data_IF_514324575861
#
_entry.id   IF_514324575861
#
_cell.length_a   1.000
_cell.length_b   1.000
_cell.length_c   1.000
_cell.angle_alpha   90.00
_cell.angle_beta   90.00
_cell.angle_gamma   90.00
#
_symmetry.space_group_name_H-M   'P 1'
#
loop_
_entity.id
_entity.type
_entity.pdbx_description
1 polymer ?
#
# COMPACT_ATOMS: atom_id res chain seq x y z
N UNK A 1 -27.28 -6.28 14.88
CA UNK A 1 -28.35 -7.60 15.15
C UNK A 1 -28.04 -8.33 15.43
N UNK A 2 -28.98 -9.45 15.84
CA UNK A 2 -29.24 -10.34 16.84
C UNK A 2 -27.85 -11.71 16.16
N UNK A 3 -27.70 -11.50 14.65
CA UNK A 3 -26.30 -12.49 14.39
C UNK A 3 -25.34 -11.54 14.41
N UNK A 4 -24.94 -10.53 14.99
CA UNK A 4 -23.25 -9.97 14.84
C UNK A 4 -22.87 -10.61 16.00
N UNK A 5 -21.85 -11.31 15.87
CA UNK A 5 -20.66 -11.75 16.63
C UNK A 5 -19.97 -10.39 17.31
N UNK A 6 -19.60 -10.38 18.99
CA UNK A 6 -18.51 -9.26 18.74
C UNK A 6 -17.11 -10.21 18.88
N UNK A 7 -16.03 -9.70 17.73
CA UNK A 7 -14.95 -10.58 17.28
C UNK A 7 -14.27 -10.26 18.62
N UNK A 8 -14.06 -9.52 18.64
CA UNK A 8 -13.15 -9.17 20.43
C UNK A 8 -13.37 -9.99 21.21
N UNK A 9 -14.48 -10.12 21.56
CA UNK A 9 -14.71 -11.49 22.55
C UNK A 9 -14.52 -12.96 22.22
N UNK A 10 -14.69 -12.64 21.23
CA UNK A 10 -14.25 -14.08 19.99
C UNK A 10 -12.77 -14.25 20.04
N UNK A 11 -12.43 -13.71 19.38
CA UNK A 11 -10.69 -13.37 19.81
C UNK A 11 -9.94 -13.93 20.83
N UNK A 12 -10.60 -12.98 22.27
CA UNK A 12 -9.72 -13.35 23.67
C UNK A 12 -10.02 -14.85 24.10
N UNK A 13 -11.07 -15.69 23.14
CA UNK A 13 -11.25 -16.86 23.76
C UNK A 13 -10.58 -18.02 23.05
N UNK A 14 -10.29 -17.86 21.67
CA UNK A 14 -9.96 -18.81 20.19
C UNK A 14 -8.10 -19.01 20.83
N UNK A 15 -7.98 -20.62 20.28
CA UNK A 15 -6.98 -20.80 21.05
C UNK A 15 -5.97 -20.21 19.56
N UNK A 16 -4.71 -20.51 19.88
CA UNK A 16 -3.75 -19.60 18.73
C UNK A 16 -3.00 -20.55 17.52
N UNK A 17 -4.08 -21.64 17.36
CA UNK A 17 -3.14 -22.83 16.79
C UNK A 17 -4.01 -22.48 15.42
N UNK A 18 -2.88 -22.90 14.57
CA UNK A 18 -3.50 -23.18 12.94
C UNK A 18 -4.09 -23.63 12.91
N UNK A 19 -5.32 -23.36 11.82
CA UNK A 19 -6.92 -23.66 11.54
C UNK A 19 -6.09 -25.54 10.55
N UNK A 20 -6.97 -26.32 10.62
CA UNK A 20 -6.27 -27.25 9.87
C UNK A 20 -6.95 -27.20 8.39
N UNK A 21 -7.56 -26.24 8.14
CA UNK A 21 -8.26 -25.91 6.73
C UNK A 21 -6.51 -25.07 6.10
N UNK A 22 -5.86 -24.39 6.94
CA UNK A 22 -4.53 -23.85 6.71
C UNK A 22 -4.03 -24.85 5.67
N UNK A 23 -3.61 -26.39 5.98
CA UNK A 23 -2.73 -26.91 4.82
C UNK A 23 -3.36 -27.40 3.64
N UNK A 24 -5.00 -26.94 3.30
CA UNK A 24 -5.71 -26.74 1.99
C UNK A 24 -5.89 -25.74 1.22
N UNK A 25 -5.34 -24.74 1.44
CA UNK A 25 -5.45 -23.52 0.59
C UNK A 25 -4.79 -24.02 -0.51
N UNK A 26 -5.43 -23.26 -1.78
CA UNK A 26 -4.55 -23.35 -2.83
C UNK A 26 -4.67 -21.84 -3.35
N UNK A 27 -3.57 -21.55 -3.81
CA UNK A 27 -3.00 -20.04 -4.60
C UNK A 27 -4.57 -19.67 -5.53
N UNK A 28 -4.94 -20.60 -6.31
CA UNK A 28 -6.38 -20.27 -6.87
C UNK A 28 -7.58 -19.56 -6.02
N UNK A 29 -7.85 -20.07 -4.97
CA UNK A 29 -8.77 -20.04 -3.95
C UNK A 29 -8.75 -18.77 -3.75
N UNK A 30 -10.12 -18.40 -3.23
CA UNK A 30 -10.22 -16.86 -2.92
C UNK A 30 -9.97 -16.38 -1.57
N UNK A 31 -8.89 -15.10 -1.60
CA UNK A 31 -8.50 -14.96 -0.23
C UNK A 31 -9.82 -13.76 0.60
N UNK A 32 -9.93 -13.16 -0.37
CA UNK A 32 -11.41 -12.11 -0.13
C UNK A 32 -11.68 -11.14 -1.11
N UNK A 33 -12.84 -10.57 -0.71
CA UNK A 33 -13.40 -9.61 -2.12
C UNK A 33 -13.00 -7.97 -1.46
N UNK A 34 -12.90 -7.22 -2.14
CA UNK A 34 -12.47 -5.26 -2.11
C UNK A 34 -13.10 -5.14 -2.81
N UNK A 35 -13.81 -4.15 -2.60
CA UNK A 35 -15.17 -3.69 -2.98
C UNK A 35 -14.81 -2.34 -3.40
N UNK A 36 -14.99 -1.90 -4.80
CA UNK A 36 -14.62 -1.39 -5.58
C UNK A 36 -16.06 -0.02 -5.73
N UNK A 37 -15.36 1.24 -6.05
CA UNK A 37 -16.86 2.21 -6.06
C UNK A 37 -17.69 2.67 -7.40
N UNK A 38 -17.32 1.26 -8.36
CA UNK A 38 -17.47 1.25 -9.76
C UNK A 38 -18.30 2.75 -10.28
N UNK A 39 -17.99 2.60 -11.54
CA UNK A 39 -18.40 3.92 -12.81
C UNK A 39 -20.18 3.74 -12.51
N UNK A 40 -20.64 3.26 -11.99
CA UNK A 40 -22.61 2.98 -11.80
C UNK A 40 -23.12 3.48 -10.97
N UNK A 41 -22.05 3.75 -9.93
CA UNK A 41 -22.47 4.19 -8.42
C UNK A 41 -23.47 3.23 -7.33
N UNK A 42 -23.13 1.77 -7.96
CA UNK A 42 -23.59 0.73 -6.54
C UNK A 42 -21.67 0.15 -6.78
N UNK A 43 -21.44 -0.53 -5.34
CA UNK A 43 -20.19 -0.50 -5.18
C UNK A 43 -20.11 -1.98 -6.14
N UNK A 44 -18.77 -2.31 -6.47
CA UNK A 44 -18.56 -4.23 -6.81
C UNK A 44 -17.71 -4.57 -6.28
N UNK A 45 -17.64 -6.30 -5.97
CA UNK A 45 -16.46 -6.60 -5.49
C UNK A 45 -16.17 -7.45 -6.28
N UNK A 46 -14.51 -6.89 -6.51
CA UNK A 46 -13.65 -7.38 -7.24
C UNK A 46 -13.46 -8.32 -6.35
N UNK A 47 -13.03 -9.59 -6.90
CA UNK A 47 -12.39 -11.24 -6.36
C UNK A 47 -10.80 -11.09 -5.98
N UNK A 48 -10.15 -11.44 -4.80
CA UNK A 48 -9.16 -11.28 -4.75
C UNK A 48 -8.52 -12.81 -4.48
N UNK A 49 -8.10 -13.88 -5.34
CA UNK A 49 -7.60 -15.35 -5.08
C UNK A 49 -6.23 -14.82 -4.56
N UNK A 50 -5.60 -15.44 -3.32
CA UNK A 50 -4.45 -16.03 -3.17
C UNK A 50 -3.30 -15.48 -4.03
N UNK A 51 -2.98 -16.07 -5.14
CA UNK A 51 -2.27 -15.97 -6.54
C UNK A 51 -1.89 -14.74 -6.59
N UNK A 52 -3.10 -13.52 -6.65
CA UNK A 52 -3.40 -12.40 -7.01
C UNK A 52 -2.39 -11.02 -5.69
N UNK A 53 -2.88 -11.79 -4.24
CA UNK A 53 -1.85 -10.93 -3.48
C UNK A 53 -0.55 -11.52 -3.16
N UNK A 54 -0.10 -12.85 -3.66
CA UNK A 54 0.87 -13.11 -3.74
C UNK A 54 1.85 -12.47 -4.62
N UNK A 55 1.55 -12.29 -5.89
CA UNK A 55 1.89 -11.86 -7.31
C UNK A 55 2.03 -10.29 -6.55
N UNK A 56 1.27 -9.77 -6.71
CA UNK A 56 1.01 -8.19 -6.59
C UNK A 56 2.46 -8.11 -5.15
N UNK A 57 2.44 -8.67 -3.78
CA UNK A 57 3.37 -8.20 -2.92
C UNK A 57 4.30 -8.43 -3.12
N UNK A 58 4.68 -10.00 -3.78
CA UNK A 58 6.41 -10.51 -3.74
C UNK A 58 6.79 -9.37 -4.89
N UNK A 59 6.26 -9.02 -6.13
CA UNK A 59 6.97 -8.19 -6.63
C UNK A 59 7.04 -6.25 -6.03
N UNK A 60 6.34 -5.96 -5.56
CA UNK A 60 6.05 -4.85 -5.00
C UNK A 60 7.50 -4.72 -4.07
N UNK A 61 7.35 -5.37 -3.51
CA UNK A 61 8.50 -6.08 -2.15
C UNK A 61 9.80 -5.82 -2.80
N UNK A 62 9.95 -6.84 -3.83
CA UNK A 62 11.48 -7.15 -4.32
C UNK A 62 11.84 -6.05 -5.12
N UNK A 63 11.00 -5.79 -6.29
CA UNK A 63 11.13 -4.47 -7.49
C UNK A 63 10.75 -3.07 -6.93
N UNK A 64 9.65 -3.52 -6.40
CA UNK A 64 9.71 -1.72 -5.72
C UNK A 64 10.14 -1.38 -4.26
N UNK A 65 9.52 -1.80 -3.36
CA UNK A 65 10.48 -1.37 -2.09
C UNK A 65 11.94 -1.54 -1.89
N UNK A 66 12.07 -2.39 -2.28
CA UNK A 66 13.43 -3.54 -1.69
C UNK A 66 14.04 -3.37 -0.62
N UNK A 67 12.99 -3.71 0.22
CA UNK A 67 13.06 -3.84 1.46
C UNK A 67 12.83 -5.02 1.89
N UNK A 68 13.39 -4.89 3.34
CA UNK A 68 14.18 -6.45 4.34
C UNK A 68 13.49 -6.06 5.61
N UNK A 69 13.76 -7.46 6.58
CA UNK A 69 13.38 -7.38 7.81
C UNK A 69 14.24 -6.26 8.75
N UNK A 70 14.78 -5.46 8.60
CA UNK A 70 15.41 -4.23 9.19
C UNK A 70 14.77 -3.21 8.59
N UNK A 71 13.45 -3.39 8.10
CA UNK A 71 13.03 -1.83 7.54
C UNK A 71 11.08 -2.00 8.33
N UNK A 72 10.87 -0.42 8.31
CA UNK A 72 9.83 -0.59 8.83
C UNK A 72 9.21 0.35 8.12
N UNK A 73 7.36 -0.19 7.65
CA UNK A 73 6.63 0.50 6.71
C UNK A 73 5.53 1.24 8.07
N UNK A 74 5.31 2.53 7.44
CA UNK A 74 4.59 3.64 7.59
C UNK A 74 3.41 2.72 6.78
N UNK A 75 2.22 2.67 7.08
CA UNK A 75 0.77 2.29 6.70
C UNK A 75 -0.51 2.91 7.40
N UNK A 76 -0.75 4.29 7.16
CA UNK A 76 -2.24 4.55 7.14
C UNK A 76 -3.51 4.74 6.03
N UNK A 77 -3.09 3.59 5.49
CA UNK A 77 -4.10 3.35 4.61
C UNK A 77 -5.22 2.02 4.84
N UNK A 78 -6.31 2.36 4.94
CA UNK A 78 -7.46 1.23 4.95
C UNK A 78 -7.23 -0.02 4.80
N UNK A 79 -6.96 -0.88 5.70
CA UNK A 79 -6.59 -2.52 5.32
C UNK A 79 -7.55 -3.24 4.76
N UNK A 80 -8.93 -2.42 4.50
CA UNK A 80 -10.05 -3.51 3.47
C UNK A 80 -9.53 -2.77 1.44
N UNK A 81 -8.57 -2.16 1.63
CA UNK A 81 -8.10 -1.72 0.54
C UNK A 81 -7.09 -2.11 -0.19
N UNK A 82 -6.77 -2.26 -1.70
CA UNK A 82 -5.87 -3.72 -2.12
C UNK A 82 -4.75 -2.58 -1.95
N UNK A 83 -4.47 -1.27 -2.11
CA UNK A 83 -2.94 -0.40 -1.38
C UNK A 83 -2.70 -0.86 -0.36
N UNK A 84 -3.80 -0.46 0.89
CA UNK A 84 -3.11 -0.53 1.95
C UNK A 84 -2.75 -2.42 2.49
N UNK A 85 -3.67 -3.18 1.65
CA UNK A 85 -3.80 -4.37 1.97
C UNK A 85 -2.44 -5.19 1.29
N UNK A 86 -2.39 -4.94 -0.03
CA UNK A 86 -1.52 -5.22 -0.58
C UNK A 86 -0.17 -4.76 -0.81
N UNK A 87 0.51 -3.61 -1.31
CA UNK A 87 1.14 -2.92 -0.94
C UNK A 87 1.57 -2.55 -0.12
N UNK A 88 0.68 -2.48 1.38
CA UNK A 88 1.42 -1.87 2.57
C UNK A 88 1.62 -3.84 3.52
N UNK A 89 0.42 -4.48 3.89
CA UNK A 89 0.74 -4.94 4.82
C UNK A 89 1.43 -6.46 4.29
N UNK A 90 0.86 -7.24 3.19
CA UNK A 90 1.37 -8.46 2.38
C UNK A 90 2.72 -8.34 1.99
N UNK A 91 2.93 -6.66 1.30
CA UNK A 91 4.48 -6.60 1.33
C UNK A 91 4.96 -6.49 2.91
N UNK A 92 4.82 -6.34 4.00
CA UNK A 92 6.12 -6.54 5.04
C UNK A 92 5.82 -7.62 5.50
N UNK A 93 4.96 -8.02 5.29
CA UNK A 93 4.99 -9.93 5.57
C UNK A 93 6.05 -10.72 4.64
N UNK A 94 5.67 -10.11 3.77
CA UNK A 94 6.84 -10.66 2.32
C UNK A 94 8.17 -10.90 2.64
N UNK A 95 8.60 -9.67 3.06
CA UNK A 95 9.69 -8.74 3.73
C UNK A 95 10.42 -9.42 4.35
N UNK A 96 9.80 -9.67 5.84
CA UNK A 96 9.64 -10.40 7.10
C UNK A 96 10.16 -8.64 7.84
N UNK A 97 9.44 -7.41 7.40
CA UNK A 97 9.84 -6.50 7.72
C UNK A 97 8.47 -5.98 9.03
N UNK A 98 8.93 -4.93 9.88
CA UNK A 98 7.68 -4.63 10.75
C UNK A 98 7.25 -3.68 10.38
N UNK A 99 6.09 -3.37 10.75
CA UNK A 99 5.03 -2.08 10.05
C UNK A 99 4.53 -1.07 11.48
N UNK A 100 3.98 0.06 10.96
CA UNK A 100 3.49 1.37 11.70
C UNK A 100 2.34 1.41 11.00
N UNK A 101 0.96 0.82 11.78
CA UNK A 101 -0.27 1.12 11.28
C UNK A 101 -0.92 2.10 12.04
N UNK A 102 -1.27 2.94 11.34
CA UNK A 102 -2.19 4.15 11.65
C UNK A 102 -3.50 4.09 11.54
N UNK A 103 -5.00 4.16 12.11
CA UNK A 103 -5.92 3.74 12.00
C UNK A 103 -6.69 5.31 11.11
N UNK A 104 -5.79 6.29 11.30
CA UNK A 104 -6.13 7.63 10.53
C UNK A 104 -5.18 8.48 10.39
N UNK A 105 -4.88 8.66 9.17
CA UNK A 105 -3.86 9.55 8.39
C UNK A 105 -3.83 11.28 9.18
N UNK A 106 -2.90 11.33 9.61
CA UNK A 106 -2.49 13.28 10.28
C UNK A 106 -1.11 13.43 9.80
N UNK A 107 -1.57 14.67 8.80
CA UNK A 107 -0.44 15.15 8.16
C UNK A 107 0.31 15.99 9.76
N UNK A 108 -0.07 16.52 10.60
CA UNK A 108 0.58 17.29 11.93
C UNK A 108 1.83 16.25 12.49
N UNK A 109 1.05 14.58 12.63
CA UNK A 109 1.94 13.87 13.35
C UNK A 109 3.05 13.10 12.43
N UNK A 110 3.08 12.93 11.36
CA UNK A 110 3.44 12.33 10.34
C UNK A 110 4.71 12.21 10.73
N UNK A 111 5.50 13.32 10.77
CA UNK A 111 7.22 13.23 11.13
C UNK A 111 7.91 12.79 11.71
N UNK A 112 6.71 13.27 13.09
CA UNK A 112 7.27 12.53 14.27
C UNK A 112 6.88 11.17 14.58
N UNK A 113 6.15 10.82 13.91
CA UNK A 113 5.84 9.29 13.77
C UNK A 113 6.51 8.30 12.84
N UNK A 114 7.45 8.45 12.22
CA UNK A 114 8.26 8.47 10.92
C UNK A 114 9.77 8.49 11.76
N UNK A 115 9.77 9.54 12.87
CA UNK A 115 11.18 9.32 13.58
C UNK A 115 10.70 8.44 15.00
N UNK A 116 10.43 8.81 15.87
CA UNK A 116 9.53 7.62 16.41
C UNK A 116 9.61 6.14 16.35
N UNK A 117 8.89 5.67 15.14
CA UNK A 117 9.09 4.87 15.10
C UNK A 117 10.02 3.67 13.75
N UNK A 118 10.72 4.87 13.48
CA UNK A 118 11.84 4.69 12.69
C UNK A 118 11.72 3.99 11.42
N UNK A 119 10.11 4.88 10.59
CA UNK A 119 9.63 4.20 9.28
C UNK A 119 10.20 4.45 8.42
N UNK A 120 11.13 3.20 7.43
CA UNK A 120 12.03 3.71 6.25
C UNK A 120 11.78 3.94 5.28
N UNK A 121 9.87 3.01 4.92
CA UNK A 121 9.73 3.04 3.64
C UNK A 121 7.71 3.48 3.82
N UNK A 122 7.06 3.85 3.35
CA UNK A 122 5.64 4.44 3.00
C UNK A 122 5.14 3.77 1.85
N UNK A 123 3.79 3.08 2.15
CA UNK A 123 2.65 2.80 1.74
C UNK A 123 1.76 4.22 1.40
N UNK A 124 1.66 4.95 0.16
CA UNK A 124 0.78 6.15 -0.33
C UNK A 124 -0.62 6.12 -1.26
N UNK A 125 -1.21 6.92 -0.93
CA UNK A 125 -1.69 7.75 -1.99
C UNK A 125 -1.58 9.17 -2.25
N UNK A 126 -1.73 9.59 -3.11
CA UNK A 126 -1.30 10.65 -3.55
C UNK A 126 -1.88 12.12 -3.12
N UNK A 127 -3.29 11.61 -2.68
CA UNK A 127 -3.77 12.79 -1.60
C UNK A 127 -3.29 13.04 -0.22
N UNK A 128 -2.08 11.67 0.43
CA UNK A 128 -2.01 12.15 1.61
C UNK A 128 -0.35 12.80 1.60
N UNK A 129 0.13 13.02 0.77
CA UNK A 129 1.30 13.38 -0.27
C UNK A 129 1.03 14.69 -0.25
N UNK A 130 -0.08 14.88 -0.80
CA UNK A 130 -0.28 16.28 -0.71
C UNK A 130 -0.80 17.21 -0.09
N UNK A 131 -1.00 16.19 1.37
CA UNK A 131 -1.43 16.97 2.20
C UNK A 131 0.09 17.48 3.14
N UNK A 132 0.96 16.61 3.15
CA UNK A 132 2.24 16.57 3.78
C UNK A 132 3.04 17.38 3.12
N UNK A 133 3.23 17.81 1.73
CA UNK A 133 3.42 18.96 0.47
C UNK A 133 3.14 19.88 1.21
N UNK A 134 1.71 20.31 1.36
CA UNK A 134 0.90 21.84 1.93
C UNK A 134 1.60 22.32 3.43
N UNK A 135 1.73 21.13 4.16
CA UNK A 135 2.68 21.48 5.80
C UNK A 135 3.41 22.26 5.78
N UNK A 136 3.34 23.01 6.99
CA UNK A 136 4.51 24.12 7.74
C UNK A 136 5.60 23.25 7.94
N UNK A 137 6.91 23.62 7.01
CA UNK A 137 7.92 22.75 7.58
C UNK A 137 8.14 22.77 9.09
N UNK A 138 8.63 21.54 9.57
CA UNK A 138 8.74 20.88 11.36
C UNK A 138 10.18 20.00 11.20
N UNK A 139 10.77 20.67 12.44
CA UNK A 139 12.29 20.19 12.56
C UNK A 139 12.40 18.03 12.75
N UNK A 140 11.19 17.68 12.58
CA UNK A 140 11.26 16.11 12.40
C UNK A 140 11.18 15.70 10.86
N UNK A 141 10.76 16.00 10.10
CA UNK A 141 11.26 16.28 8.89
C UNK A 141 12.21 16.00 8.22
N UNK A 142 13.37 16.82 8.59
CA UNK A 142 15.00 16.97 8.41
C UNK A 142 15.51 15.43 9.28
N UNK A 143 16.38 14.95 8.01
CA UNK A 143 17.04 13.48 8.64
C UNK A 143 16.47 12.32 8.74
N UNK A 144 14.78 12.53 8.45
CA UNK A 144 13.88 11.43 8.51
C UNK A 144 14.65 9.94 8.09
N UNK A 145 13.62 8.73 8.26
CA UNK A 145 14.84 7.45 8.01
C UNK A 145 14.08 6.91 6.44
N UNK A 146 12.90 7.93 6.15
CA UNK A 146 11.80 7.45 4.89
C UNK A 146 12.95 7.49 3.88
N UNK A 147 13.39 6.27 3.14
CA UNK A 147 14.05 6.08 1.81
C UNK A 147 13.05 4.91 1.02
N UNK A 148 11.80 5.29 0.73
CA UNK A 148 11.33 4.84 -0.21
C UNK A 148 9.68 4.75 0.04
N UNK A 149 9.03 5.16 -1.07
CA UNK A 149 7.78 5.01 -0.80
C UNK A 149 6.89 4.60 -2.24
N UNK A 150 5.81 3.57 -2.32
CA UNK A 150 5.17 3.00 -3.10
C UNK A 150 3.62 3.57 -3.16
N UNK A 151 2.99 3.88 -4.09
CA UNK A 151 1.58 3.69 -4.00
C UNK A 151 1.03 4.64 -5.21
N UNK A 152 0.02 5.52 -5.42
CA UNK A 152 -0.39 6.00 -6.75
C UNK A 152 -1.08 6.94 -6.70
N UNK A 153 -1.32 7.91 -7.41
CA UNK A 153 -1.77 9.02 -7.67
C UNK A 153 -0.67 10.51 -7.58
N UNK A 154 0.35 10.11 -7.36
CA UNK A 154 1.78 11.29 -6.76
C UNK A 154 1.47 12.55 -7.67
N UNK A 155 1.37 13.63 -7.76
CA UNK A 155 1.25 14.59 -9.09
C UNK A 155 2.65 14.74 -8.84
N UNK A 156 3.16 15.74 -9.98
CA UNK A 156 4.51 16.10 -10.57
C UNK A 156 5.34 17.47 -9.76
N UNK A 157 4.40 18.02 -9.04
CA UNK A 157 4.63 19.04 -8.25
C UNK A 157 5.07 18.40 -7.03
N UNK A 158 4.32 17.85 -6.36
CA UNK A 158 4.21 17.27 -5.27
C UNK A 158 5.53 15.66 -5.08
N UNK A 159 6.06 15.51 -6.26
CA UNK A 159 7.29 14.53 -6.60
C UNK A 159 7.50 15.00 -6.03
N UNK A 160 8.42 16.95 -6.46
CA UNK A 160 9.55 17.50 -6.54
C UNK A 160 10.12 17.48 -4.97
N UNK A 161 8.64 18.07 -4.32
CA UNK A 161 8.85 18.09 -2.84
C UNK A 161 9.58 17.02 -1.77
N UNK A 162 8.60 16.04 -2.17
CA UNK A 162 9.38 14.28 -1.50
C UNK A 162 10.27 14.43 -1.65
N UNK A 163 11.56 14.24 -3.02
CA UNK A 163 12.72 14.64 -3.00
C UNK A 163 13.40 15.37 -2.60
N UNK A 164 13.12 16.93 -2.69
CA UNK A 164 14.15 17.60 -2.27
C UNK A 164 14.22 18.27 -1.23
N UNK A 165 12.61 17.76 -0.64
CA UNK A 165 12.43 19.01 0.55
C UNK A 165 12.36 17.08 2.25
N UNK A 166 11.60 16.42 1.56
CA UNK A 166 11.49 15.45 2.35
C UNK A 166 13.45 14.16 1.93
N UNK A 167 13.95 14.48 1.24
CA UNK A 167 15.17 13.61 0.85
C UNK A 167 14.45 11.91 0.05
N UNK A 168 13.28 11.77 -0.21
CA UNK A 168 12.99 10.31 -0.20
C UNK A 168 13.35 9.68 -2.03
N UNK A 169 14.66 9.05 -1.69
CA UNK A 169 15.35 8.90 -2.78
C UNK A 169 14.20 8.10 -4.13
N UNK A 170 13.75 6.96 -3.52
CA UNK A 170 12.68 5.76 -4.29
C UNK A 170 11.42 6.49 -4.19
N UNK A 171 10.90 6.51 -5.63
CA UNK A 171 9.04 6.61 -5.41
C UNK A 171 8.84 5.77 -6.71
N UNK A 172 7.92 4.62 -6.12
CA UNK A 172 7.50 3.97 -7.14
C UNK A 172 6.19 4.55 -7.30
N UNK A 173 5.73 4.52 -8.33
CA UNK A 173 4.24 4.84 -8.87
C UNK A 173 3.20 3.64 -9.19
N UNK A 174 2.06 3.67 -8.96
CA UNK A 174 1.77 2.43 -9.63
C UNK A 174 0.36 3.15 -10.40
N UNK A 175 0.27 2.44 -11.73
CA UNK A 175 -1.17 2.81 -11.81
C UNK A 175 -2.11 1.34 -11.92
N UNK A 176 -3.13 1.32 -11.96
CA UNK A 176 -3.70 -0.14 -12.32
C UNK A 176 -5.20 -0.12 -11.39
N UNK A 177 -6.43 -0.84 -11.53
CA UNK A 177 -7.50 -1.58 -10.76
C UNK A 177 -7.24 -2.39 -9.78
N UNK A 178 -8.18 -2.46 -8.79
CA UNK A 178 -8.34 -3.53 -8.08
C UNK A 178 -8.78 -4.96 -9.08
N UNK A 179 -9.82 -4.67 -9.71
CA UNK A 179 -10.15 -5.36 -10.82
C UNK A 179 -8.78 -6.41 -11.50
N UNK A 180 -7.91 -5.59 -11.76
CA UNK A 180 -6.39 -6.13 -12.27
C UNK A 180 -6.97 -6.60 -13.77
N UNK A 181 -6.74 -5.46 -14.76
CA UNK A 181 -6.81 -5.28 -16.33
C UNK A 181 -5.30 -5.23 -16.41
N UNK A 182 -4.74 -4.48 -16.61
CA UNK A 182 -2.70 -4.05 -16.51
C UNK A 182 -2.48 -3.09 -15.17
N UNK A 183 -1.43 -3.56 -15.20
CA UNK A 183 -0.78 -2.56 -13.92
C UNK A 183 0.35 -2.07 -14.61
N UNK A 184 0.30 -0.83 -14.28
CA UNK A 184 1.91 0.40 -14.89
C UNK A 184 2.55 0.11 -13.72
N UNK A 185 3.77 -0.03 -13.21
CA UNK A 185 5.13 0.28 -12.55
C UNK A 185 6.05 0.81 -12.44
N UNK A 186 6.01 1.86 -11.58
CA UNK A 186 7.75 2.65 -11.93
C UNK A 186 8.59 2.37 -11.00
N UNK A 187 9.46 0.95 -11.51
CA UNK A 187 10.02 0.03 -11.47
C UNK A 187 11.82 0.80 -11.32
N UNK A 188 11.94 1.43 -12.56
CA UNK A 188 12.89 2.46 -12.60
C UNK A 188 13.25 3.56 -12.11
N UNK A 189 12.36 3.74 -10.59
CA UNK A 189 12.81 4.99 -10.22
C UNK A 189 12.57 6.19 -11.07
N UNK A 190 12.08 6.59 -11.94
CA UNK A 190 12.05 7.19 -13.19
C UNK A 190 10.85 8.28 -12.64
N UNK A 191 11.67 9.37 -12.69
CA UNK A 191 10.63 10.78 -11.71
C UNK A 191 9.39 11.17 -13.03
N UNK A 192 8.07 11.43 -12.25
CA UNK A 192 6.93 11.92 -12.49
C UNK A 192 6.71 10.82 -13.40
N UNK A 193 6.87 9.96 -13.84
CA UNK A 193 6.08 9.03 -14.57
C UNK A 193 5.26 7.37 -13.92
N UNK A 194 4.07 6.73 -14.37
CA UNK A 194 3.21 5.88 -13.74
C UNK A 194 4.53 4.40 -14.17
N UNK A 195 5.41 4.55 -14.57
CA UNK A 195 6.52 3.59 -15.41
C UNK A 195 5.81 2.64 -16.44
N UNK A 196 5.99 1.24 -16.67
CA UNK A 196 5.77 0.49 -17.55
C UNK A 196 4.51 -0.77 -17.50
N UNK A 197 4.48 -1.23 -18.56
CA UNK A 197 3.63 -2.88 -18.08
C UNK A 197 4.31 -3.88 -18.64
N UNK A 198 4.25 -4.69 -18.36
CA UNK A 198 4.47 -6.42 -19.41
C UNK A 198 3.04 -6.76 -20.14
N UNK A 199 2.04 -6.09 -19.88
CA UNK A 199 0.86 -6.33 -20.29
C UNK A 199 0.34 -5.74 -22.35
N UNK A 200 -0.05 -6.15 -22.99
CA UNK A 200 -0.48 -5.91 -23.72
C UNK A 200 -1.85 -5.02 -23.60
N UNK A 201 -1.11 -3.23 -24.07
CA UNK A 201 -1.95 -2.62 -23.97
C UNK A 201 -2.76 -1.27 -25.36
N UNK A 202 -3.74 -1.14 -25.80
CA UNK A 202 -4.00 -0.31 -26.69
C UNK A 202 -4.77 0.99 -26.25
N UNK A 203 -4.22 2.18 -26.51
CA UNK A 203 -4.69 3.31 -26.48
C UNK A 203 -5.94 3.36 -27.76
N UNK A 204 -7.43 4.16 -26.98
CA UNK A 204 -8.30 3.86 -28.26
C UNK A 204 -8.86 5.24 -27.72
N UNK A 205 -9.45 5.83 -29.02
CA UNK A 205 -9.78 7.30 -28.85
C UNK A 205 -11.81 7.06 -28.50
N UNK A 206 -11.83 7.64 -27.64
CA UNK A 206 -13.05 7.44 -26.78
C UNK A 206 -14.08 9.03 -27.46
N UNK A 207 -15.34 8.53 -28.17
CA UNK A 207 -16.18 9.56 -28.09
C UNK A 207 -17.38 10.06 -27.25
#
# INVERSE_FOLDING_TARGET
PNWAIELKAQLDISDNENLEETNSVRVKDVACYIFTSGTTGVPKAAICPNQKILAASVNITIAGYRINETDCMHNSLPLYHSTGLMLGICAVIQAGASTFIKRKFSASSFWDEVQKYNTTALVYIGELCRYLANSDPTPAEQNNPLKVMVGNGLRPDVWDIFKDRFGVNRIVEIYGASEGNALFTNLLNKDKTIGMTNADVALIEYD
#
